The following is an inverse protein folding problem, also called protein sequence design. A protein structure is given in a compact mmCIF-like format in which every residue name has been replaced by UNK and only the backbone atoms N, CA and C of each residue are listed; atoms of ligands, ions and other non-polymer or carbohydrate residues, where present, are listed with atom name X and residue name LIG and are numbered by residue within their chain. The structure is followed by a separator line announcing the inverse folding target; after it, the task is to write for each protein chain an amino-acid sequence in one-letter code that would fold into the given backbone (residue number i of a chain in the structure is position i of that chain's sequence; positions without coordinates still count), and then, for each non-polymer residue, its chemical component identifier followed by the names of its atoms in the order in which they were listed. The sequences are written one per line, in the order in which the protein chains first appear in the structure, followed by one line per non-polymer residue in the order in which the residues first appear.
data_IF_377024939734
#
_entry.id   IF_377024939734
#
_cell.length_a   1.000
_cell.length_b   1.000
_cell.length_c   1.000
_cell.angle_alpha   90.00
_cell.angle_beta   90.00
_cell.angle_gamma   90.00
#
_symmetry.space_group_name_H-M   'P 1'
#
loop_
_entity.id
_entity.type
_entity.pdbx_description
1 polymer ?
#
# COMPACT_ATOMS: atom_id res chain seq x y z
N UNK A 1 19.01 -17.78 -77.09
CA UNK A 1 19.06 -16.53 -76.73
C UNK A 1 17.67 -16.34 -75.83
N UNK A 2 18.45 -16.79 -74.30
CA UNK A 2 17.02 -16.41 -73.33
C UNK A 2 17.84 -15.89 -72.45
N UNK A 3 17.34 -14.90 -71.88
CA UNK A 3 17.78 -13.64 -70.87
C UNK A 3 17.31 -14.43 -69.77
N UNK A 4 17.90 -14.55 -68.40
CA UNK A 4 16.94 -15.25 -67.17
C UNK A 4 17.36 -13.85 -66.57
N UNK A 5 15.59 -13.30 -66.57
CA UNK A 5 15.71 -12.15 -64.99
C UNK A 5 15.88 -12.98 -63.62
N UNK A 6 16.88 -12.83 -63.42
CA UNK A 6 16.73 -13.10 -61.09
C UNK A 6 15.89 -12.02 -60.78
N UNK A 7 14.53 -12.64 -60.15
CA UNK A 7 14.16 -11.58 -59.40
C UNK A 7 14.35 -12.18 -57.82
N UNK A 8 15.58 -10.96 -57.46
CA UNK A 8 15.98 -10.95 -56.13
C UNK A 8 14.76 -10.52 -55.19
N UNK A 9 13.85 -11.15 -54.53
CA UNK A 9 13.05 -11.15 -53.34
C UNK A 9 13.31 -10.68 -52.51
N UNK A 10 13.94 -9.38 -51.81
CA UNK A 10 14.44 -9.41 -50.68
C UNK A 10 13.30 -9.04 -49.58
N UNK A 11 13.33 -10.26 -48.90
CA UNK A 11 12.34 -10.31 -47.79
C UNK A 11 13.00 -9.48 -46.63
N UNK A 12 13.28 -8.30 -46.14
CA UNK A 12 13.01 -7.54 -45.31
C UNK A 12 12.34 -8.04 -43.89
N UNK A 13 12.99 -8.70 -43.17
CA UNK A 13 12.60 -9.23 -42.00
C UNK A 13 12.78 -8.06 -40.95
N UNK A 14 11.33 -7.49 -41.02
CA UNK A 14 11.61 -6.59 -39.76
C UNK A 14 11.64 -7.42 -38.50
N UNK A 15 12.62 -7.24 -37.82
CA UNK A 15 12.63 -7.36 -36.11
C UNK A 15 11.77 -6.62 -35.52
N UNK A 16 10.73 -7.30 -35.11
CA UNK A 16 10.10 -6.43 -34.58
C UNK A 16 10.58 -6.31 -33.07
N UNK A 17 11.38 -4.57 -32.77
CA UNK A 17 12.20 -4.24 -31.30
C UNK A 17 11.18 -5.09 -30.87
N UNK A 18 11.10 -6.33 -29.91
CA UNK A 18 10.66 -6.94 -28.59
C UNK A 18 10.65 -5.78 -27.01
N UNK A 19 11.45 -4.53 -27.09
CA UNK A 19 11.74 -3.50 -26.55
C UNK A 19 10.33 -3.04 -26.18
N UNK A 20 9.51 -3.61 -26.26
CA UNK A 20 8.04 -3.42 -25.55
C UNK A 20 8.38 -2.61 -23.99
N UNK A 21 8.92 -1.36 -23.80
CA UNK A 21 8.34 -0.40 -22.90
C UNK A 21 7.86 -1.25 -21.84
N UNK A 22 8.33 -1.71 -20.37
CA UNK A 22 8.00 -2.55 -19.38
C UNK A 22 7.60 -1.15 -18.73
N UNK A 23 6.49 -1.28 -18.61
CA UNK A 23 5.84 0.12 -18.01
C UNK A 23 6.12 0.19 -16.46
N UNK A 24 7.28 0.41 -15.95
CA UNK A 24 7.42 0.08 -14.79
C UNK A 24 6.32 0.37 -13.68
N UNK A 25 5.52 -0.56 -13.53
CA UNK A 25 4.64 -0.71 -12.20
C UNK A 25 5.36 -1.04 -10.72
N UNK A 26 4.33 -0.14 -10.18
CA UNK A 26 4.93 -0.73 -8.42
C UNK A 26 4.73 -1.82 -8.25
N UNK A 27 5.75 -2.54 -7.50
CA UNK A 27 5.58 -3.95 -7.50
C UNK A 27 4.41 -4.40 -6.53
N UNK A 28 4.27 -3.42 -5.35
CA UNK A 28 3.22 -3.52 -4.76
C UNK A 28 2.10 -3.02 -5.36
N UNK A 29 0.73 -3.59 -5.30
CA UNK A 29 -0.38 -3.41 -5.24
C UNK A 29 -1.35 -3.89 -4.91
N UNK A 30 -1.26 -4.23 -2.96
CA UNK A 30 -2.22 -4.54 -2.53
C UNK A 30 -2.04 -4.65 -1.41
N UNK A 31 -2.33 -4.70 0.26
CA UNK A 31 -1.66 -5.02 1.25
C UNK A 31 -3.19 -5.18 2.67
N UNK A 32 -2.38 -6.26 3.68
CA UNK A 32 -3.86 -6.62 4.53
C UNK A 32 -2.76 -6.22 5.74
N UNK A 33 -3.95 -5.78 6.69
CA UNK A 33 -3.48 -5.36 8.23
C UNK A 33 -4.29 -6.49 8.69
N UNK A 34 -3.48 -7.48 9.46
CA UNK A 34 -4.18 -8.26 10.28
C UNK A 34 -4.78 -7.93 11.13
N UNK A 35 -6.17 -7.76 11.99
CA UNK A 35 -6.86 -7.13 12.93
C UNK A 35 -7.94 -8.36 13.99
N UNK A 36 -7.82 -8.70 15.11
CA UNK A 36 -8.93 -9.64 16.19
C UNK A 36 -10.09 -9.55 16.03
N UNK A 37 -9.79 -7.60 16.09
CA UNK A 37 -11.74 -6.93 16.84
C UNK A 37 -11.95 -5.79 15.27
N UNK A 38 -12.70 -6.14 14.61
CA UNK A 38 -13.18 -5.56 13.17
C UNK A 38 -13.27 -4.37 13.47
N UNK A 39 -14.24 -3.99 14.00
CA UNK A 39 -14.93 -2.67 14.73
C UNK A 39 -13.73 -2.23 15.57
N UNK A 40 -13.43 -2.89 16.22
CA UNK A 40 -12.73 -1.60 17.57
C UNK A 40 -11.13 -0.80 16.36
N UNK A 41 -11.24 -2.00 15.87
CA UNK A 41 -9.88 -1.65 14.39
C UNK A 41 -10.12 -0.31 13.40
N UNK A 42 -11.19 -0.95 12.92
CA UNK A 42 -12.44 0.39 12.23
C UNK A 42 -12.72 1.61 13.22
N UNK A 43 -12.91 1.59 13.75
CA UNK A 43 -13.12 2.61 14.96
C UNK A 43 -11.70 3.67 14.74
N UNK A 44 -10.35 2.69 15.12
CA UNK A 44 -9.12 3.48 15.80
C UNK A 44 -8.28 4.11 14.08
N UNK A 45 -8.49 3.22 12.99
CA UNK A 45 -8.16 3.98 11.67
C UNK A 45 -9.05 4.91 11.42
N UNK A 46 -10.77 5.24 11.54
CA UNK A 46 -11.07 6.15 11.16
C UNK A 46 -11.16 7.66 12.44
N UNK A 47 -10.58 7.11 13.44
CA UNK A 47 -10.47 8.44 14.54
C UNK A 47 -9.02 9.17 13.85
N UNK A 48 -8.20 8.28 13.73
CA UNK A 48 -6.62 8.52 13.43
C UNK A 48 -6.76 9.41 12.16
N UNK A 49 -7.18 8.65 11.07
CA UNK A 49 -7.01 8.84 9.68
C UNK A 49 -7.92 9.59 8.90
N UNK A 50 -9.17 9.77 9.52
CA UNK A 50 -10.59 9.84 8.70
C UNK A 50 -10.93 8.79 7.81
N UNK A 51 -10.51 7.75 7.46
CA UNK A 51 -10.63 6.85 6.79
C UNK A 51 -12.18 6.19 7.05
N UNK A 52 -13.00 6.40 5.98
CA UNK A 52 -14.32 5.78 5.78
C UNK A 52 -13.99 4.30 5.31
N UNK A 53 -14.91 3.18 5.49
CA UNK A 53 -14.21 2.10 5.18
C UNK A 53 -15.48 1.00 4.45
N UNK A 54 -15.62 0.30 3.76
CA UNK A 54 -16.60 -0.32 3.11
C UNK A 54 -15.94 -1.76 3.59
N UNK A 55 -17.02 -2.42 4.47
CA UNK A 55 -16.94 -3.52 4.96
C UNK A 55 -17.36 -5.02 3.86
N UNK A 56 -16.99 -6.11 3.21
CA UNK A 56 -16.95 -7.24 3.04
C UNK A 56 -16.67 -8.77 3.17
N UNK A 57 -17.14 -9.74 2.33
CA UNK A 57 -16.52 -10.92 3.18
C UNK A 57 -15.95 -11.53 1.74
N UNK A 58 -14.56 -11.72 1.82
CA UNK A 58 -13.55 -12.22 0.73
C UNK A 58 -12.84 -13.54 1.37
N UNK A 59 -13.19 -14.42 0.83
CA UNK A 59 -12.57 -16.34 0.86
C UNK A 59 -13.19 -16.11 2.35
N UNK A 60 -14.08 -16.04 3.19
CA UNK A 60 -14.57 -16.49 4.16
C UNK A 60 -13.94 -14.98 5.62
N UNK A 61 -13.31 -14.71 5.16
CA UNK A 61 -12.78 -13.38 6.00
C UNK A 61 -13.32 -11.97 6.15
N UNK A 62 -13.46 -11.70 7.35
CA UNK A 62 -14.09 -10.19 7.12
C UNK A 62 -13.00 -8.96 6.95
N UNK A 63 -13.77 -8.23 6.00
CA UNK A 63 -12.48 -7.32 5.10
C UNK A 63 -12.97 -5.70 5.43
N UNK A 64 -12.56 -5.06 5.93
CA UNK A 64 -12.60 -3.25 5.90
C UNK A 64 -11.90 -3.06 4.64
N UNK A 65 -12.22 -2.41 3.42
CA UNK A 65 -11.45 -1.79 2.49
C UNK A 65 -11.09 -0.17 2.84
N UNK A 66 -9.78 -0.27 3.21
CA UNK A 66 -9.13 1.58 2.68
C UNK A 66 -9.71 2.20 1.83
N UNK A 67 -9.81 3.63 1.54
CA UNK A 67 -10.19 4.24 1.09
C UNK A 67 -9.66 4.53 -0.02
N UNK A 68 -9.98 4.08 -1.36
CA UNK A 68 -8.76 4.11 -2.57
C UNK A 68 -9.42 4.70 -3.59
N UNK A 69 -8.43 5.51 -4.31
CA UNK A 69 -8.57 6.58 -5.23
C UNK A 69 -8.10 6.49 -6.42
N UNK A 70 -8.67 5.79 -7.78
CA UNK A 70 -7.70 4.98 -9.03
C UNK A 70 -6.75 6.56 -9.55
N UNK A 71 -7.13 7.76 -9.44
CA UNK A 71 -6.56 8.93 -9.67
C UNK A 71 -5.31 9.64 -9.32
N UNK A 72 -5.15 8.95 -8.02
CA UNK A 72 -3.78 8.90 -6.73
C UNK A 72 -2.92 7.73 -7.23
N UNK A 73 -1.84 8.29 -6.70
CA UNK A 73 -0.42 7.72 -6.34
C UNK A 73 -0.66 6.92 -5.12
N UNK A 74 0.01 5.53 -5.18
CA UNK A 74 0.02 4.58 -3.97
C UNK A 74 -1.07 3.41 -4.61
N UNK A 75 -0.85 3.00 -3.04
CA UNK A 75 -2.18 1.45 -3.12
C UNK A 75 -2.96 1.66 -2.05
N UNK A 76 -3.57 0.74 -2.05
CA UNK A 76 -4.75 0.44 -1.12
C UNK A 76 -4.25 -0.84 -0.44
N UNK A 77 -5.75 -1.34 0.62
CA UNK A 77 -5.80 -2.76 1.20
C UNK A 77 -6.93 -2.92 1.99
N UNK A 78 -6.97 -3.44 2.80
CA UNK A 78 -7.90 -4.06 4.10
C UNK A 78 -7.40 -4.12 5.32
N UNK A 79 -7.78 -3.83 6.60
CA UNK A 79 -7.80 -4.45 7.50
C UNK A 79 -8.69 -6.02 7.28
N UNK A 80 -7.98 -6.86 8.16
CA UNK A 80 -8.46 -8.16 7.92
C UNK A 80 -8.60 -9.17 8.77
N UNK A 81 -9.76 -9.91 9.32
CA UNK A 81 -9.85 -10.61 10.16
C UNK A 81 -10.26 -12.07 9.49
N UNK A 82 -9.42 -12.94 10.34
CA UNK A 82 -9.78 -14.33 9.84
C UNK A 82 -9.03 -15.36 10.45
N UNK A 83 -9.18 -16.37 10.59
CA UNK A 83 -8.09 -17.68 11.04
C UNK A 83 -6.84 -17.19 11.21
N UNK A 84 -6.70 -16.77 9.36
CA UNK A 84 -4.80 -16.75 8.73
C UNK A 84 -4.85 -15.59 9.68
N UNK A 85 -5.27 -14.44 9.98
CA UNK A 85 -5.13 -13.13 10.39
C UNK A 85 -4.53 -12.90 11.60
N UNK A 86 -2.91 -12.77 11.81
CA UNK A 86 -2.60 -12.57 13.30
C UNK A 86 -1.83 -11.07 13.03
N UNK A 87 -2.02 -10.52 14.08
CA UNK A 87 -1.26 -9.05 14.28
C UNK A 87 -0.07 -9.20 15.04
N UNK A 88 1.27 -8.80 14.64
CA UNK A 88 2.15 -8.59 14.58
C UNK A 88 2.80 -7.46 14.75
N UNK A 89 3.95 -7.09 15.96
CA UNK A 89 5.23 -5.81 15.84
C UNK A 89 6.26 -6.48 14.59
N UNK A 90 6.15 -7.66 14.66
CA UNK A 90 7.59 -7.77 13.72
C UNK A 90 7.24 -8.69 12.73
N UNK A 91 5.82 -8.07 11.86
CA UNK A 91 6.04 -8.25 10.24
C UNK A 91 6.55 -6.79 9.35
N UNK A 92 5.83 -6.90 8.23
CA UNK A 92 5.96 -6.02 7.40
C UNK A 92 5.69 -4.50 7.95
N UNK A 93 6.60 -3.44 7.71
CA UNK A 93 5.71 -2.17 7.87
C UNK A 93 5.61 -1.45 7.12
N UNK A 94 4.12 -1.12 7.20
CA UNK A 94 3.58 -0.20 6.30
C UNK A 94 3.47 1.40 6.72
N UNK A 95 3.87 1.84 5.71
CA UNK A 95 3.71 3.21 6.18
C UNK A 95 2.49 4.33 5.30
N UNK A 96 1.94 4.84 6.39
CA UNK A 96 0.54 5.67 6.06
C UNK A 96 1.33 7.36 5.85
N UNK A 97 0.85 8.05 5.05
CA UNK A 97 1.17 9.36 4.48
C UNK A 97 0.27 10.01 5.81
N UNK A 98 0.91 11.06 5.95
CA UNK A 98 -0.01 12.15 7.04
C UNK A 98 0.19 13.97 6.78
N UNK A 99 -0.45 14.28 6.45
CA UNK A 99 -0.54 15.85 6.56
C UNK A 99 0.35 16.50 7.74
N UNK A 100 -0.17 16.06 9.39
CA UNK A 100 0.60 16.27 10.61
C UNK A 100 0.48 15.39 11.43
N UNK A 101 1.69 15.33 11.42
CA UNK A 101 2.67 13.95 12.09
C UNK A 101 2.38 14.42 13.11
N UNK A 102 2.56 15.15 13.95
CA UNK A 102 1.77 15.15 15.55
C UNK A 102 0.56 15.04 16.09
N UNK A 103 -0.82 15.91 14.90
CA UNK A 103 -1.75 15.39 15.60
C UNK A 103 -2.18 13.71 15.31
N UNK A 104 -1.35 13.40 14.29
CA UNK A 104 -1.81 11.43 14.14
C UNK A 104 -1.44 11.15 14.91
N UNK A 105 -0.40 11.35 15.66
CA UNK A 105 0.28 10.63 16.86
C UNK A 105 -0.58 10.49 18.03
N UNK A 106 -0.50 12.10 18.22
CA UNK A 106 -1.42 12.46 19.28
C UNK A 106 -2.68 11.59 19.39
N UNK A 107 -3.50 11.63 18.04
CA UNK A 107 -4.71 10.84 17.81
C UNK A 107 -4.86 9.64 18.15
N UNK A 108 -3.44 8.54 17.64
CA UNK A 108 -3.31 7.55 17.63
C UNK A 108 -3.26 7.11 19.42
N UNK A 109 -2.22 7.52 19.95
CA UNK A 109 -2.00 7.23 21.37
C UNK A 109 -3.38 7.43 22.25
N UNK A 110 -4.05 8.68 22.34
CA UNK A 110 -5.52 8.70 23.31
C UNK A 110 -6.58 7.71 22.44
N UNK A 111 -6.33 7.00 21.22
CA UNK A 111 -7.60 6.28 21.06
C UNK A 111 -6.93 4.68 21.09
N UNK A 112 -6.19 4.50 22.14
CA UNK A 112 -5.98 3.28 22.13
C UNK A 112 -4.53 3.09 21.84
N UNK A 113 -3.67 3.54 20.80
CA UNK A 113 -2.32 3.46 20.06
C UNK A 113 -1.11 3.65 21.29
N UNK A 114 -0.37 3.03 20.87
CA UNK A 114 0.98 2.75 21.75
C UNK A 114 2.37 3.85 21.01
N UNK A 115 2.97 4.89 21.21
CA UNK A 115 4.01 5.47 20.54
C UNK A 115 4.90 4.86 20.10
N UNK A 116 5.60 3.72 19.35
CA UNK A 116 6.99 2.76 19.52
C UNK A 116 8.30 3.64 19.17
N UNK A 117 8.03 4.71 18.29
CA UNK A 117 9.13 5.30 17.48
C UNK A 117 8.45 6.79 17.13
N UNK A 118 9.55 7.65 18.30
CA UNK A 118 8.97 9.45 17.89
C UNK A 118 9.00 9.95 16.69
N UNK A 119 8.35 11.31 16.33
CA UNK A 119 8.80 11.66 15.23
C UNK A 119 9.79 11.97 15.29
N UNK A 120 10.63 11.49 14.33
CA UNK A 120 11.91 11.77 13.86
C UNK A 120 12.16 12.66 12.52
N UNK A 121 13.85 13.30 11.92
CA UNK A 121 13.37 13.98 10.89
C UNK A 121 14.53 13.25 10.39
N UNK A 122 14.30 12.35 9.41
CA UNK A 122 15.56 11.78 8.04
C UNK A 122 15.43 12.64 7.23
N UNK A 123 16.52 11.92 6.23
CA UNK A 123 16.94 12.31 4.50
C UNK A 123 15.82 12.66 3.77
N UNK A 124 14.49 11.94 4.31
CA UNK A 124 13.68 12.15 2.96
C UNK A 124 11.99 12.58 3.86
N UNK A 125 12.05 12.45 5.37
CA UNK A 125 10.76 13.41 5.86
C UNK A 125 11.25 12.75 7.02
N UNK A 126 9.34 13.34 7.28
CA UNK A 126 9.21 13.03 9.02
C UNK A 126 9.04 11.66 9.22
N UNK A 127 9.32 10.66 10.02
CA UNK A 127 8.96 9.23 10.04
C UNK A 127 8.86 9.11 11.72
N UNK A 128 7.62 8.35 11.89
CA UNK A 128 7.31 7.81 13.32
C UNK A 128 6.55 6.34 13.44
N UNK A 129 6.30 6.06 14.35
CA UNK A 129 5.69 4.74 14.39
C UNK A 129 5.08 4.58 15.53
N UNK A 130 4.02 3.82 15.62
CA UNK A 130 3.02 3.59 16.83
C UNK A 130 2.87 1.91 16.66
N UNK A 131 2.18 1.50 17.43
CA UNK A 131 1.34 0.12 18.16
C UNK A 131 -0.12 0.57 17.66
N UNK A 132 -0.82 -0.41 16.61
CA UNK A 132 -2.43 0.17 16.93
C UNK A 132 -3.30 -0.62 17.94
N UNK A 133 -4.78 -0.72 17.99
CA UNK A 133 -5.01 -1.38 18.84
C UNK A 133 -5.36 -2.72 18.65
N UNK A 134 -4.71 -3.65 17.43
CA UNK A 134 -4.79 -4.79 17.77
C UNK A 134 -3.47 -5.25 17.48
N UNK A 135 -2.68 -4.58 17.74
CA UNK A 135 -1.18 -5.00 18.04
C UNK A 135 -0.12 -4.98 16.54
N UNK A 136 -0.36 -4.26 16.02
CA UNK A 136 0.06 -4.41 14.79
C UNK A 136 1.41 -2.87 15.00
N UNK A 137 2.47 -3.08 14.21
CA UNK A 137 3.44 -2.04 14.50
C UNK A 137 2.71 -1.44 13.01
N UNK A 138 3.09 0.20 12.96
CA UNK A 138 2.14 0.99 11.76
C UNK A 138 3.31 2.49 11.76
N UNK A 139 3.68 2.82 10.69
CA UNK A 139 4.71 3.81 10.43
C UNK A 139 3.67 4.71 9.87
N UNK A 140 4.07 5.90 9.94
CA UNK A 140 4.02 7.40 9.13
C UNK A 140 4.80 8.36 9.06
N UNK A 141 4.88 8.37 7.44
CA UNK A 141 5.48 9.24 7.12
C UNK A 141 4.81 11.05 6.69
N UNK A 142 5.33 12.00 7.02
CA UNK A 142 5.04 13.33 6.59
C UNK A 142 6.62 13.72 5.83
N UNK A 143 5.84 14.27 4.23
CA UNK A 143 6.98 15.07 3.41
C UNK A 143 7.60 16.25 4.08
N UNK A 144 8.51 16.94 3.87
CA UNK A 144 9.26 17.88 3.73
C UNK A 144 9.15 18.66 2.61
N UNK A 145 8.07 20.00 3.23
CA UNK A 145 7.69 21.01 2.51
C UNK A 145 8.73 21.68 1.70
#
# INVERSE_FOLDING_TARGET
MLSSCNEHTNKSTQQVNKDTIQKKSNPVVYFEIPVIDMERATRFYSTVFNFKFDTTIIDKNEMALFPFTEEKSGISGALAKGEIYKPTKDGVLIYFNTANMDETLRLANTNGGKILYPKTDNSIGLVAEFEDTEGNRIALYQSKE
#
